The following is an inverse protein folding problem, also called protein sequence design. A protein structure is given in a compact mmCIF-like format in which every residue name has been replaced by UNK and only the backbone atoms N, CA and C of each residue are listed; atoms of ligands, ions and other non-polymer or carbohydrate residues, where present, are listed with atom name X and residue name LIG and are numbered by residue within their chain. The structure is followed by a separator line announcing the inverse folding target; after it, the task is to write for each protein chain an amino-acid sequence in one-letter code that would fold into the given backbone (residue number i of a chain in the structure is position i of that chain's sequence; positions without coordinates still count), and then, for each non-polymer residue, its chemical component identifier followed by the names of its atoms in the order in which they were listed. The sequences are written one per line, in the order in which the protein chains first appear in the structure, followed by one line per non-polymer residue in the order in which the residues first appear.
data_IF_320150000704
#
_entry.id   IF_320150000704
#
_cell.length_a   1.000
_cell.length_b   1.000
_cell.length_c   1.000
_cell.angle_alpha   90.00
_cell.angle_beta   90.00
_cell.angle_gamma   90.00
#
_symmetry.space_group_name_H-M   'P 1'
#
loop_
_entity.id
_entity.type
_entity.pdbx_description
1 polymer ?
#
# COMPACT_ATOMS: atom_id res chain seq x y z
N UNK A 1 11.27 -10.24 -2.66
CA UNK A 1 12.28 -9.33 -3.15
C UNK A 1 13.80 -9.42 -2.86
N UNK A 2 14.68 -8.60 -3.99
CA UNK A 2 15.76 -9.38 -4.11
C UNK A 2 16.68 -7.75 -3.82
N UNK A 3 17.57 -7.90 -3.07
CA UNK A 3 18.49 -7.12 -2.40
C UNK A 3 20.05 -7.71 -2.76
N UNK A 4 20.51 -6.51 -3.13
CA UNK A 4 21.95 -7.01 -4.07
C UNK A 4 21.75 -8.87 -4.26
N UNK A 5 22.58 -9.64 -3.83
CA UNK A 5 22.73 -10.97 -4.35
C UNK A 5 21.57 -12.17 -3.26
N UNK A 6 20.93 -11.30 -2.58
CA UNK A 6 19.82 -12.38 -1.54
C UNK A 6 18.75 -11.54 -1.84
N UNK A 7 17.95 -13.12 -2.18
CA UNK A 7 16.68 -12.73 -2.09
C UNK A 7 15.53 -13.06 -1.04
N UNK A 8 14.55 -11.99 -0.80
CA UNK A 8 13.53 -12.44 0.42
C UNK A 8 12.04 -12.56 0.18
N UNK A 9 11.91 -13.58 0.51
CA UNK A 9 10.33 -13.85 0.51
C UNK A 9 9.45 -13.25 1.34
N UNK A 10 8.43 -12.49 1.31
CA UNK A 10 7.69 -12.11 1.48
C UNK A 10 6.61 -12.33 2.55
N UNK A 11 7.04 -13.27 3.18
CA UNK A 11 5.95 -14.64 4.31
C UNK A 11 6.72 -14.05 5.52
N UNK A 12 5.02 -14.96 6.64
CA UNK A 12 5.54 -14.73 8.02
C UNK A 12 7.20 -15.41 7.95
N UNK A 13 8.10 -16.31 7.36
CA UNK A 13 9.56 -15.85 7.84
C UNK A 13 10.24 -15.01 7.27
N UNK A 14 9.74 -14.11 6.92
CA UNK A 14 10.81 -12.69 6.43
C UNK A 14 11.64 -12.20 7.72
N UNK A 15 12.72 -11.98 7.70
CA UNK A 15 13.45 -11.47 8.54
C UNK A 15 13.77 -9.92 8.09
N UNK A 16 13.19 -8.92 8.07
CA UNK A 16 13.16 -7.27 7.58
C UNK A 16 14.40 -6.95 8.44
N UNK A 17 14.40 -6.59 9.89
CA UNK A 17 15.79 -6.49 10.17
C UNK A 17 16.74 -6.50 9.19
N UNK A 18 17.10 -8.31 8.84
CA UNK A 18 18.23 -8.66 7.90
C UNK A 18 17.48 -7.76 6.55
N UNK A 19 16.55 -7.74 5.94
CA UNK A 19 16.57 -7.29 4.87
C UNK A 19 17.07 -5.65 4.43
N UNK A 20 16.42 -5.31 5.68
CA UNK A 20 17.14 -3.56 5.84
C UNK A 20 17.94 -3.13 5.81
N UNK A 21 19.14 -4.26 6.82
CA UNK A 21 20.25 -3.72 6.93
C UNK A 21 21.06 -4.25 5.80
N UNK A 22 20.70 -4.91 5.03
CA UNK A 22 21.24 -5.52 3.24
C UNK A 22 21.12 -4.26 2.35
N UNK A 23 19.73 -3.79 2.65
CA UNK A 23 19.93 -2.71 2.06
C UNK A 23 19.83 -1.40 2.15
N UNK A 24 20.33 -1.29 3.26
CA UNK A 24 21.64 -0.03 3.41
C UNK A 24 23.07 -0.25 3.18
N UNK A 25 23.45 -1.42 3.25
CA UNK A 25 24.60 -1.95 3.32
C UNK A 25 25.21 -1.91 1.25
N UNK A 26 24.05 -1.97 0.46
CA UNK A 26 24.01 -2.04 -0.78
C UNK A 26 24.20 -0.29 -1.42
N UNK A 27 24.57 0.14 -2.51
CA UNK A 27 24.14 1.12 -3.30
C UNK A 27 23.26 0.50 -4.57
N UNK A 28 23.50 -0.38 -4.77
CA UNK A 28 22.02 -1.00 -5.76
C UNK A 28 20.36 -0.58 -5.20
N UNK A 29 19.78 -0.89 -6.44
CA UNK A 29 18.31 -0.69 -6.17
C UNK A 29 18.11 -1.96 -5.35
N UNK A 30 16.94 -2.26 -4.42
CA UNK A 30 16.24 -3.74 -4.13
C UNK A 30 15.56 -3.55 -5.60
N UNK A 31 15.18 -4.61 -6.01
CA UNK A 31 14.31 -5.20 -6.91
C UNK A 31 12.73 -6.45 -5.79
N UNK A 32 11.40 -6.20 -6.89
CA UNK A 32 10.67 -6.71 -6.43
C UNK A 32 9.74 -7.37 -7.41
N UNK A 33 9.11 -8.49 -7.54
CA UNK A 33 8.11 -8.89 -8.27
C UNK A 33 7.00 -9.12 -7.34
N UNK A 34 5.48 -8.92 -8.13
CA UNK A 34 4.85 -9.13 -7.75
C UNK A 34 4.37 -10.47 -7.83
N UNK A 35 3.07 -10.97 -7.18
CA UNK A 35 2.39 -12.37 -7.43
C UNK A 35 2.35 -12.68 -8.70
N UNK A 36 2.32 -13.86 -8.80
CA UNK A 36 1.89 -14.81 -10.63
C UNK A 36 0.58 -14.45 -10.27
N UNK A 37 0.33 -14.27 -11.81
CA UNK A 37 -1.40 -15.49 -11.81
C UNK A 37 -1.93 -16.05 -11.25
N UNK A 38 -0.77 -17.46 -11.29
CA UNK A 38 -0.47 -19.05 -10.67
C UNK A 38 -0.96 -18.69 -9.24
N UNK A 39 -0.31 -17.92 -8.65
CA UNK A 39 -0.47 -17.85 -6.93
C UNK A 39 -1.39 -17.06 -6.70
N UNK A 40 -2.78 -16.18 -7.21
CA UNK A 40 -3.93 -16.03 -7.83
C UNK A 40 -4.37 -17.23 -7.87
N UNK A 41 -4.67 -17.70 -8.75
CA UNK A 41 -5.55 -18.98 -9.12
C UNK A 41 -5.17 -19.95 -8.17
N UNK A 42 -4.14 -20.28 -7.45
CA UNK A 42 -4.34 -21.30 -5.78
C UNK A 42 -4.84 -20.53 -5.31
N UNK A 43 -5.22 -19.44 -5.14
CA UNK A 43 -5.78 -18.84 -4.01
C UNK A 43 -7.50 -18.53 -4.12
N UNK A 44 -7.77 -18.89 -5.23
CA UNK A 44 -9.12 -19.17 -6.11
C UNK A 44 -9.91 -20.11 -5.66
N UNK A 45 -8.96 -21.05 -5.63
CA UNK A 45 -9.31 -22.58 -5.53
C UNK A 45 -10.40 -22.56 -4.50
N UNK A 46 -12.00 -23.43 -4.61
CA UNK A 46 -12.67 -23.71 -3.92
C UNK A 46 -13.77 -22.51 -3.68
N UNK A 47 -13.64 -21.14 -3.52
CA UNK A 47 -14.04 -20.35 -3.46
C UNK A 47 -15.12 -19.99 -4.46
N UNK A 48 -16.73 -19.75 -3.60
CA UNK A 48 -17.76 -18.94 -4.50
C UNK A 48 -17.56 -17.44 -5.06
N UNK A 49 -17.49 -16.59 -3.89
CA UNK A 49 -17.15 -15.45 -3.84
C UNK A 49 -15.63 -14.62 -3.17
N UNK A 50 -14.92 -14.19 -4.36
CA UNK A 50 -13.71 -13.52 -3.90
C UNK A 50 -13.70 -12.35 -3.82
N UNK A 51 -13.33 -11.85 -3.15
CA UNK A 51 -12.81 -10.25 -3.10
C UNK A 51 -11.61 -10.17 -2.37
N UNK A 52 -10.54 -9.42 -3.41
CA UNK A 52 -9.07 -9.52 -3.61
C UNK A 52 -8.74 -8.01 -3.65
N UNK A 53 -7.88 -7.62 -2.49
CA UNK A 53 -7.53 -6.10 -2.69
C UNK A 53 -6.23 -6.10 -2.97
N UNK A 54 -5.41 -5.52 -3.76
CA UNK A 54 -4.26 -4.49 -4.43
C UNK A 54 -3.40 -4.07 -3.92
N UNK A 55 -2.46 -3.54 -4.05
CA UNK A 55 -1.64 -2.38 -4.12
C UNK A 55 -1.81 -1.47 -5.11
N UNK A 56 -1.74 -0.32 -5.69
CA UNK A 56 -2.09 0.70 -7.04
C UNK A 56 -1.21 0.19 -7.93
N UNK A 57 -2.02 -0.34 -8.69
CA UNK A 57 -1.35 -0.69 -10.00
C UNK A 57 -0.72 0.29 -10.63
N UNK A 58 -0.41 1.60 -10.18
CA UNK A 58 0.79 2.77 -10.75
C UNK A 58 2.07 2.41 -9.99
N UNK A 59 1.73 1.57 -8.93
CA UNK A 59 3.40 1.23 -8.22
C UNK A 59 4.06 -0.01 -8.48
N UNK A 60 3.23 -1.08 -8.51
CA UNK A 60 3.03 -3.09 -9.05
C UNK A 60 2.01 -3.50 -10.25
N UNK A 61 2.64 -4.61 -10.26
CA UNK A 61 1.78 -5.20 -11.72
C UNK A 61 0.71 -6.28 -11.14
N UNK A 62 0.73 -6.50 -9.66
CA UNK A 62 -0.31 -6.85 -8.92
C UNK A 62 -1.54 -6.69 -9.34
N UNK A 63 -2.20 -5.79 -9.58
CA UNK A 63 -3.59 -5.24 -9.86
C UNK A 63 -3.58 -6.45 -11.13
N UNK A 64 -2.70 -5.85 -12.35
CA UNK A 64 -2.44 -6.88 -13.30
C UNK A 64 -2.50 -8.11 -13.48
N UNK A 65 -2.03 -8.76 -12.58
CA UNK A 65 -1.87 -10.20 -12.08
C UNK A 65 -3.24 -10.79 -12.18
N UNK A 66 -3.42 -9.86 -10.93
CA UNK A 66 -4.68 -10.49 -10.41
C UNK A 66 -5.86 -10.68 -11.55
N UNK A 67 -6.61 -9.47 -11.77
CA UNK A 67 -7.24 -9.33 -13.07
C UNK A 67 -7.14 -10.64 -14.43
N UNK A 68 -5.54 -10.96 -14.75
CA UNK A 68 -5.09 -12.18 -15.58
C UNK A 68 -6.06 -13.11 -15.10
N UNK A 69 -5.37 -13.36 -13.82
CA UNK A 69 -6.18 -14.47 -13.01
C UNK A 69 -7.59 -14.99 -12.90
N UNK A 70 -8.22 -13.53 -12.50
CA UNK A 70 -9.56 -13.68 -12.34
C UNK A 70 -10.15 -13.77 -14.20
N UNK A 71 -9.79 -13.50 -15.27
CA UNK A 71 -10.08 -13.77 -16.37
C UNK A 71 -10.28 -15.27 -16.57
N UNK A 72 -8.86 -15.69 -16.31
CA UNK A 72 -8.32 -17.15 -16.81
C UNK A 72 -9.31 -18.29 -16.07
N UNK A 73 -9.36 -17.74 -14.09
CA UNK A 73 -10.70 -18.28 -13.31
C UNK A 73 -11.48 -18.82 -13.77
N UNK A 74 -12.47 -17.63 -14.52
CA UNK A 74 -13.90 -17.79 -15.14
C UNK A 74 -13.94 -18.62 -16.43
N UNK A 75 -12.92 -18.66 -17.39
CA UNK A 75 -12.97 -19.95 -17.96
C UNK A 75 -13.60 -21.51 -17.89
N UNK A 76 -12.81 -21.72 -16.48
CA UNK A 76 -13.35 -22.71 -16.20
C UNK A 76 -14.51 -22.70 -14.99
N UNK A 77 -14.91 -21.58 -13.98
CA UNK A 77 -15.66 -21.41 -12.97
C UNK A 77 -16.30 -20.18 -12.96
N UNK A 78 -17.17 -20.32 -14.20
CA UNK A 78 -18.45 -18.95 -14.83
C UNK A 78 -19.35 -19.20 -13.81
N UNK A 79 -19.27 -19.99 -13.00
CA UNK A 79 -20.59 -19.51 -11.00
C UNK A 79 -19.82 -18.93 -10.27
N UNK A 80 -18.49 -18.38 -10.18
CA UNK A 80 -17.72 -17.53 -9.21
C UNK A 80 -17.86 -16.39 -9.74
N UNK A 81 -17.69 -15.66 -8.61
CA UNK A 81 -17.86 -14.64 -8.33
C UNK A 81 -16.61 -13.70 -7.92
N UNK A 82 -15.90 -12.88 -9.01
CA UNK A 82 -14.43 -12.28 -8.10
C UNK A 82 -14.48 -10.91 -8.66
N UNK A 83 -14.44 -9.83 -7.50
CA UNK A 83 -14.14 -8.29 -7.59
C UNK A 83 -12.88 -8.42 -7.32
N UNK A 84 -11.93 -7.85 -8.30
CA UNK A 84 -10.62 -7.10 -7.97
C UNK A 84 -10.77 -5.95 -7.53
N UNK A 85 -10.11 -5.31 -6.57
CA UNK A 85 -10.21 -4.00 -6.28
C UNK A 85 -8.39 -3.33 -6.55
N UNK A 86 -8.36 -2.15 -7.48
CA UNK A 86 -7.44 -1.54 -7.47
C UNK A 86 -7.37 -0.65 -6.37
N UNK A 87 -6.59 -0.61 -5.10
CA UNK A 87 -6.85 0.22 -3.39
C UNK A 87 -6.64 1.70 -4.08
N UNK A 88 -5.89 1.89 -5.29
CA UNK A 88 -4.99 3.39 -5.56
C UNK A 88 -4.12 4.07 -4.50
N UNK A 89 -3.65 2.84 -3.59
CA UNK A 89 -2.71 3.07 -2.82
C UNK A 89 -1.92 2.00 -2.17
N UNK A 90 -1.50 2.30 -0.67
CA UNK A 90 -0.89 0.65 -0.34
C UNK A 90 -0.60 1.15 0.73
N UNK A 91 -0.24 0.39 2.08
CA UNK A 91 0.06 0.05 3.03
C UNK A 91 -1.34 0.31 3.92
N UNK A 92 -1.45 0.89 4.79
CA UNK A 92 -2.41 0.87 5.79
C UNK A 92 -4.23 1.72 5.08
N UNK A 93 -3.93 1.79 4.15
CA UNK A 93 -5.20 2.24 3.54
C UNK A 93 -5.51 0.25 2.99
N UNK A 94 -4.78 -0.17 2.36
CA UNK A 94 -4.98 -1.24 1.80
C UNK A 94 -5.86 -1.82 3.16
N UNK A 95 -4.65 -2.30 4.56
CA UNK A 95 -5.52 -2.82 5.60
C UNK A 95 -7.15 -2.58 6.02
N UNK A 96 -6.96 -1.01 5.54
CA UNK A 96 -8.50 -0.79 6.08
C UNK A 96 -9.72 -1.06 5.03
N UNK A 97 -9.62 -1.23 3.47
CA UNK A 97 -10.45 -1.95 2.41
C UNK A 97 -10.51 -3.39 2.84
N UNK A 98 -9.00 -3.96 2.77
CA UNK A 98 -9.56 -5.33 3.84
C UNK A 98 -10.48 -5.77 4.85
N UNK A 99 -10.04 -5.02 6.17
CA UNK A 99 -11.20 -4.95 7.16
C UNK A 99 -12.48 -4.73 7.58
N UNK A 100 -12.91 -3.81 6.55
CA UNK A 100 -14.02 -3.70 5.98
C UNK A 100 -14.88 -4.18 4.92
N UNK A 101 -14.17 -4.82 4.27
CA UNK A 101 -14.74 -5.94 3.39
C UNK A 101 -15.00 -7.19 4.30
N UNK A 102 -14.00 -7.45 5.33
CA UNK A 102 -14.28 -8.45 6.40
C UNK A 102 -16.03 -7.75 6.93
N UNK A 103 -15.91 -6.47 7.47
CA UNK A 103 -17.05 -6.11 8.25
C UNK A 103 -18.01 -6.70 7.49
N UNK A 104 -18.31 -6.06 5.97
CA UNK A 104 -19.33 -6.20 5.46
C UNK A 104 -20.11 -7.70 4.60
N UNK A 105 -18.94 -8.47 4.60
CA UNK A 105 -19.52 -10.41 4.66
C UNK A 105 -19.50 -10.88 6.27
N UNK A 106 -19.58 -10.11 6.75
CA UNK A 106 -19.98 -10.53 8.37
C UNK A 106 -21.63 -10.23 8.84
N UNK A 107 -21.97 -8.88 8.38
CA UNK A 107 -22.75 -8.69 8.02
C UNK A 107 -24.02 -9.30 7.54
N UNK A 108 -23.50 -10.21 6.15
CA UNK A 108 -24.52 -11.16 5.28
C UNK A 108 -25.20 -10.22 4.71
N UNK A 109 -23.87 -9.52 4.27
CA UNK A 109 -24.30 -8.73 2.26
C UNK A 109 -24.21 -9.77 1.75
N UNK A 110 -25.21 -9.57 0.13
CA UNK A 110 -24.90 -10.34 -1.00
C UNK A 110 -23.43 -9.74 -1.51
N UNK A 111 -23.02 -10.62 -2.47
CA UNK A 111 -21.42 -9.79 -3.03
C UNK A 111 -21.64 -9.07 -3.98
N UNK A 112 -22.80 -8.05 -4.50
CA UNK A 112 -23.28 -7.11 -5.23
C UNK A 112 -23.55 -6.07 -4.36
N UNK A 113 -24.01 -6.23 -3.11
CA UNK A 113 -23.70 -5.01 -2.11
C UNK A 113 -22.61 -4.91 -1.41
N UNK A 114 -21.56 -5.86 -1.15
CA UNK A 114 -20.36 -5.84 -0.51
C UNK A 114 -19.74 -5.04 -1.89
N UNK A 115 -19.86 -5.18 -2.77
CA UNK A 115 -18.76 -4.23 -3.98
C UNK A 115 -19.47 -2.84 -3.98
N UNK A 116 -20.35 -2.75 -4.19
CA UNK A 116 -21.26 -1.19 -4.17
C UNK A 116 -20.58 -0.77 -2.88
N UNK A 117 -20.56 -1.65 -1.44
CA UNK A 117 -20.32 -0.45 -0.15
C UNK A 117 -19.09 -0.32 -0.10
N UNK A 118 -17.87 -1.36 -0.42
CA UNK A 118 -16.56 -1.36 -0.64
C UNK A 118 -15.77 0.00 -1.60
N UNK A 119 -16.89 0.14 -3.07
CA UNK A 119 -16.76 1.08 -3.52
C UNK A 119 -16.61 2.54 -3.09
N UNK A 120 -17.87 2.93 -2.26
CA UNK A 120 -18.23 3.80 -1.89
C UNK A 120 -17.50 4.01 -0.46
N UNK A 121 -16.91 3.23 0.08
CA UNK A 121 -15.93 3.13 1.24
C UNK A 121 -14.69 3.41 0.97
N UNK A 122 -14.07 2.99 0.01
CA UNK A 122 -12.64 3.60 -0.75
C UNK A 122 -12.83 5.26 -1.34
N UNK A 123 -13.97 5.75 -1.98
CA UNK A 123 -14.11 7.20 -2.31
C UNK A 123 -13.31 7.47 -0.83
N UNK A 124 -13.93 7.16 0.36
CA UNK A 124 -13.49 8.18 1.63
C UNK A 124 -12.57 8.33 2.03
N UNK A 125 -11.89 6.52 1.74
CA UNK A 125 -10.32 6.47 2.62
C UNK A 125 -9.18 7.47 1.80
N UNK A 126 -8.28 7.55 2.58
CA UNK A 126 -6.79 8.13 2.26
C UNK A 126 -5.72 7.88 2.79
N UNK A 127 -4.68 7.74 1.90
CA UNK A 127 -3.37 7.41 2.14
C UNK A 127 -2.50 8.65 2.74
N UNK A 128 -1.73 8.98 3.37
CA UNK A 128 -0.91 10.08 3.51
C UNK A 128 0.17 9.04 3.87
N UNK A 129 1.25 9.55 3.54
CA UNK A 129 2.70 9.01 4.25
C UNK A 129 3.47 9.96 4.65
N UNK A 130 4.78 9.63 5.42
CA UNK A 130 6.16 10.05 5.92
C UNK A 130 7.29 9.08 5.65
N UNK A 131 8.04 9.47 4.45
CA UNK A 131 9.28 9.04 4.12
C UNK A 131 10.18 9.63 4.44
N UNK A 132 11.09 9.22 5.28
CA UNK A 132 12.44 9.38 6.02
C UNK A 132 14.07 9.64 4.62
N UNK A 133 13.55 8.19 3.81
CA UNK A 133 14.31 7.90 2.59
C UNK A 133 13.50 7.32 1.63
N UNK A 134 13.99 7.80 0.23
CA UNK A 134 13.15 7.83 -0.87
C UNK A 134 14.21 7.01 -1.61
N UNK A 135 15.24 6.61 -1.61
CA UNK A 135 16.31 6.19 -2.75
C UNK A 135 15.75 5.11 -3.30
N UNK A 136 14.87 4.22 -3.13
CA UNK A 136 15.04 3.18 -3.83
C UNK A 136 13.55 2.92 -4.63
N UNK A 137 12.35 4.34 -3.64
CA UNK A 137 11.31 4.66 -4.86
C UNK A 137 11.70 5.47 -6.12
N UNK A 138 12.55 5.98 -6.17
CA UNK A 138 13.37 6.66 -7.48
C UNK A 138 14.09 5.97 -8.14
N UNK A 139 15.30 5.02 -7.70
CA UNK A 139 15.64 4.42 -8.61
C UNK A 139 14.96 3.23 -9.01
N UNK A 140 13.55 3.05 -8.83
CA UNK A 140 13.02 1.76 -9.40
C UNK A 140 11.80 2.74 -9.86
N UNK A 141 12.05 3.98 -10.18
CA UNK A 141 10.73 4.87 -11.16
C UNK A 141 9.55 4.88 -10.20
N UNK A 142 9.32 4.83 -9.33
CA UNK A 142 7.75 4.70 -8.28
C UNK A 142 7.91 6.12 -7.77
N UNK A 143 8.51 7.08 -7.92
CA UNK A 143 8.23 8.15 -7.71
C UNK A 143 8.59 9.04 -8.88
N UNK A 144 7.47 10.17 -9.16
CA UNK A 144 7.99 11.24 -10.33
C UNK A 144 9.25 12.04 -10.14
N UNK A 145 9.91 12.33 -10.92
CA UNK A 145 11.08 12.83 -11.49
C UNK A 145 11.16 13.97 -10.69
N UNK A 146 10.34 14.98 -9.93
CA UNK A 146 9.83 16.32 -9.45
C UNK A 146 10.27 15.91 -7.84
N UNK A 147 10.25 14.73 -7.32
CA UNK A 147 10.63 14.39 -6.05
C UNK A 147 11.95 13.67 -6.09
N UNK A 148 12.73 13.07 -7.14
CA UNK A 148 14.05 13.13 -6.72
C UNK A 148 15.00 14.32 -6.57
N UNK A 149 14.28 15.61 -6.96
CA UNK A 149 15.12 16.60 -6.44
C UNK A 149 14.97 16.50 -4.61
N UNK A 150 14.50 15.51 -3.87
CA UNK A 150 14.94 16.00 -2.49
C UNK A 150 16.19 14.72 -2.17
N UNK A 151 16.30 13.80 -2.93
CA UNK A 151 17.53 13.00 -2.96
C UNK A 151 18.94 13.50 -2.32
N UNK A 152 19.32 13.33 -1.17
CA UNK A 152 20.47 14.17 -0.62
C UNK A 152 20.66 15.22 0.25
N UNK A 153 19.62 15.07 0.43
CA UNK A 153 18.72 16.59 1.45
C UNK A 153 18.73 16.22 2.96
N UNK A 154 19.96 16.18 4.26
CA UNK A 154 20.38 15.44 5.06
C UNK A 154 19.21 16.24 5.73
N UNK A 155 18.05 15.16 6.42
CA UNK A 155 17.45 15.25 7.77
C UNK A 155 16.28 15.57 7.10
N UNK A 156 15.71 15.61 5.23
CA UNK A 156 14.51 16.16 4.86
C UNK A 156 13.35 14.87 4.91
N UNK A 157 12.03 14.74 5.61
CA UNK A 157 11.52 14.34 5.24
C UNK A 157 10.37 14.13 4.24
N UNK A 158 9.90 13.12 3.63
CA UNK A 158 8.80 13.95 2.23
C UNK A 158 7.40 13.38 3.18
N UNK A 159 6.50 14.34 3.25
CA UNK A 159 5.07 13.97 3.40
C UNK A 159 4.07 14.11 2.46
N UNK A 160 3.58 13.29 2.25
CA UNK A 160 2.89 12.83 1.05
C UNK A 160 1.35 12.23 0.71
N UNK A 161 0.86 12.13 0.05
CA UNK A 161 -1.00 11.26 -0.24
C UNK A 161 -0.39 10.38 -1.66
N UNK A 162 -1.63 9.52 -1.70
CA UNK A 162 -2.27 8.49 -2.92
C UNK A 162 -2.60 9.50 -3.43
N UNK A 163 -2.66 9.86 -4.49
CA UNK A 163 -3.50 10.50 -5.56
C UNK A 163 -4.63 10.04 -5.98
N UNK A 164 -6.02 10.49 -6.49
CA UNK A 164 -6.82 10.03 -7.05
C UNK A 164 -6.69 8.78 -8.40
N UNK A 165 -5.64 8.67 -8.63
CA UNK A 165 -4.99 7.95 -9.67
C UNK A 165 -3.81 6.78 -9.19
N UNK A 166 -3.92 6.47 -8.28
CA UNK A 166 -2.59 6.26 -7.39
C UNK A 166 -1.89 6.20 -7.07
N UNK A 167 -1.06 7.24 -7.66
CA UNK A 167 0.22 7.67 -7.50
C UNK A 167 0.40 8.31 -6.33
N UNK A 168 2.21 8.41 -6.39
CA UNK A 168 2.37 9.04 -4.85
C UNK A 168 2.95 10.43 -5.34
N UNK A 169 1.97 11.42 -4.40
CA UNK A 169 2.28 12.88 -4.13
C UNK A 169 3.16 13.40 -3.09
N UNK A 170 3.65 14.15 -3.59
CA UNK A 170 4.14 14.89 -2.32
C UNK A 170 3.58 16.17 -2.21
N UNK A 171 3.21 16.27 -1.24
CA UNK A 171 2.21 17.66 -0.30
C UNK A 171 3.53 18.65 0.05
N UNK A 172 4.09 17.86 0.63
CA UNK A 172 5.25 18.82 1.44
C UNK A 172 6.54 18.52 2.34
N UNK A 173 7.74 19.10 2.30
CA UNK A 173 8.82 19.15 2.96
C UNK A 173 8.88 19.34 4.45
N UNK A 174 9.46 18.51 5.09
CA UNK A 174 9.78 18.46 6.50
C UNK A 174 11.57 18.30 6.85
N UNK A 175 11.75 19.06 7.75
CA UNK A 175 13.07 18.95 8.12
C UNK A 175 13.14 18.24 9.74
N UNK A 176 13.17 16.96 9.94
CA UNK A 176 13.27 16.48 10.74
C UNK A 176 12.13 15.58 11.25
N UNK A 177 12.11 14.78 12.18
CA UNK A 177 11.03 13.82 13.20
C UNK A 177 9.74 14.65 12.91
N UNK A 178 10.01 15.71 14.26
CA UNK A 178 8.63 16.88 14.66
C UNK A 178 7.79 17.54 13.90
N UNK A 179 8.71 17.52 12.88
CA UNK A 179 8.08 18.98 12.09
C UNK A 179 7.53 17.91 10.86
N UNK A 180 7.85 16.56 10.54
CA UNK A 180 7.50 15.41 9.73
C UNK A 180 6.42 15.06 10.41
N UNK A 181 6.04 14.78 11.96
CA UNK A 181 4.96 14.74 12.36
C UNK A 181 3.74 15.70 12.52
N UNK A 182 4.22 17.12 12.53
CA UNK A 182 3.31 18.12 12.48
C UNK A 182 2.70 17.96 11.19
N UNK A 183 3.44 18.05 10.32
CA UNK A 183 2.72 18.36 9.04
C UNK A 183 1.75 17.34 8.45
N UNK A 184 2.34 16.19 8.90
CA UNK A 184 1.72 15.15 8.50
C UNK A 184 -0.17 14.84 9.52
N UNK A 185 0.07 15.34 10.08
CA UNK A 185 -1.13 16.17 11.38
C UNK A 185 -1.67 16.94 10.76
N UNK A 186 -1.17 18.06 10.21
CA UNK A 186 -2.03 19.49 9.31
C UNK A 186 -2.91 18.70 8.13
N UNK A 187 -2.24 17.99 7.44
CA UNK A 187 -2.59 17.23 6.41
C UNK A 187 -3.67 16.59 6.55
N UNK A 188 -3.52 15.12 7.77
CA UNK A 188 -4.68 15.38 8.44
C UNK A 188 -6.12 15.55 8.64
N UNK A 189 -5.60 16.72 8.97
CA UNK A 189 -6.80 17.84 9.13
C UNK A 189 -7.35 18.43 8.21
N UNK A 190 -6.56 18.54 7.17
CA UNK A 190 -6.87 19.82 5.82
C UNK A 190 -7.54 18.53 5.18
N UNK A 191 -7.32 17.22 5.28
CA UNK A 191 -8.09 16.21 4.47
C UNK A 191 -9.77 16.14 4.95
N UNK A 192 -10.27 16.61 5.97
CA UNK A 192 -11.08 16.87 6.52
C UNK A 192 -11.32 15.52 7.57
N UNK A 193 -10.45 14.89 8.35
CA UNK A 193 -10.93 13.82 9.10
C UNK A 193 -11.44 14.47 10.62
N UNK A 194 -12.86 14.08 10.92
CA UNK A 194 -13.75 14.51 11.57
C UNK A 194 -13.94 13.03 12.55
N UNK A 195 -13.01 12.40 12.69
CA UNK A 195 -13.18 10.70 13.29
C UNK A 195 -13.22 9.75 12.57
N UNK A 196 -13.16 8.23 13.05
CA UNK A 196 -12.87 7.05 12.41
C UNK A 196 -12.06 6.23 12.76
N UNK A 197 -11.67 5.18 11.92
CA UNK A 197 -10.68 4.13 12.09
C UNK A 197 -9.24 5.04 11.38
N UNK A 198 -8.16 5.06 11.51
CA UNK A 198 -6.71 5.14 11.15
C UNK A 198 -5.96 3.50 11.69
N UNK A 199 -5.20 3.14 10.18
CA UNK A 199 -4.06 2.27 10.05
C UNK A 199 -2.79 3.37 10.11
N UNK A 200 -2.06 2.83 11.37
CA UNK A 200 -0.70 3.41 10.79
C UNK A 200 0.37 2.07 10.53
N UNK A 201 0.95 2.14 9.85
CA UNK A 201 2.18 1.16 9.57
C UNK A 201 3.10 2.56 9.38
N UNK A 202 3.98 1.82 10.10
CA UNK A 202 5.47 2.30 10.23
C UNK A 202 6.88 0.92 10.06
N UNK A 203 7.96 1.69 10.05
CA UNK A 203 9.52 0.85 10.23
C UNK A 203 10.47 1.75 10.52
N UNK A 204 10.99 1.20 11.86
CA UNK A 204 11.86 1.71 12.16
C UNK A 204 11.42 3.61 12.99
N UNK A 205 10.02 3.60 13.33
CA UNK A 205 9.47 5.13 13.28
C UNK A 205 8.51 5.13 14.73
N UNK A 206 9.18 3.94 15.64
CA UNK A 206 7.37 3.88 16.67
C UNK A 206 7.90 5.28 17.30
N UNK A 207 8.40 5.80 17.43
CA UNK A 207 8.33 7.58 18.28
C UNK A 207 7.39 8.50 17.12
N UNK A 208 7.91 8.76 16.16
CA UNK A 208 6.89 9.30 15.31
C UNK A 208 5.35 9.29 15.18
N UNK A 209 5.40 7.34 15.11
CA UNK A 209 4.38 6.88 14.57
C UNK A 209 3.17 6.96 16.32
N UNK A 210 3.76 6.89 17.61
CA UNK A 210 3.07 7.63 18.83
C UNK A 210 3.28 8.76 19.05
N UNK A 211 3.74 9.70 18.78
CA UNK A 211 3.59 11.70 18.92
C UNK A 211 2.41 12.00 17.81
N UNK A 212 2.19 10.87 16.46
CA UNK A 212 0.89 10.96 15.82
C UNK A 212 -0.70 10.38 16.83
N UNK A 213 -0.16 9.63 17.04
CA UNK A 213 -1.35 8.91 17.92
C UNK A 213 -1.97 9.51 18.86
N UNK A 214 -0.49 10.38 19.58
CA UNK A 214 -1.39 11.08 20.85
C UNK A 214 -1.74 12.20 20.43
N UNK A 215 -2.37 12.88 19.16
CA UNK A 215 -3.12 14.38 18.69
C UNK A 215 -4.60 13.81 18.19
#
# INVERSE_FOLDING_TARGET
IQVADQVFVDDSSLDIDHMMETMYATAEASKSACPSPDDYLRAFEGAKNIFLVTITGTLSGSHNSAQLAKNIYLEDHPDTKIHVIDSLSAGGEVDLLVEKLNDLIDQGLSFEEVVEAITTYQEKTKLLFVLAKVDNLVKNGRLSKLIGTVVGLLNIRMVGEASKTGTLELLQKARGPKKSVQAAYDEIIKAGYAGGRIVMAQRNNEKCCQQLSDR
#
